data_IF_776422845186
#
_entry.id   IF_776422845186
#
_cell.length_a   1.000
_cell.length_b   1.000
_cell.length_c   1.000
_cell.angle_alpha   90.00
_cell.angle_beta   90.00
_cell.angle_gamma   90.00
#
_symmetry.space_group_name_H-M   'P 1'
#
loop_
_entity.id
_entity.type
_entity.pdbx_description
1 polymer ?
#
# COMPACT_ATOMS: atom_id res chain seq x y z
N UNK A 1 22.89 -0.91 13.42
CA UNK A 1 22.92 -1.41 11.75
C UNK A 1 22.71 0.23 11.15
N UNK A 2 23.83 0.11 10.05
CA UNK A 2 23.28 1.51 9.08
C UNK A 2 22.81 0.83 7.76
N UNK A 3 21.28 1.51 7.78
CA UNK A 3 20.41 0.64 7.06
C UNK A 3 19.99 2.28 5.63
N UNK A 4 20.37 1.67 4.60
CA UNK A 4 19.89 2.65 3.16
C UNK A 4 18.91 1.52 2.52
N UNK A 5 17.84 3.42 2.31
CA UNK A 5 16.66 2.20 1.66
C UNK A 5 17.04 3.47 -0.02
N UNK A 6 16.47 2.69 -0.74
CA UNK A 6 16.53 3.40 -2.75
C UNK A 6 14.97 3.41 -2.59
N UNK A 7 14.57 4.32 -3.58
CA UNK A 7 13.34 4.15 -4.48
C UNK A 7 13.55 5.24 -5.67
N UNK A 8 12.79 4.91 -6.86
CA UNK A 8 12.53 5.61 -7.44
C UNK A 8 11.08 5.69 -8.05
N UNK A 9 10.50 7.08 -7.95
CA UNK A 9 9.31 7.19 -8.17
C UNK A 9 8.17 8.68 -8.67
N UNK A 10 7.34 9.09 -9.49
CA UNK A 10 6.95 10.31 -9.81
C UNK A 10 6.09 10.42 -9.02
N UNK A 11 5.29 9.63 -8.31
CA UNK A 11 3.88 10.18 -7.55
C UNK A 11 4.21 9.67 -5.91
N UNK A 12 3.90 10.29 -4.79
CA UNK A 12 3.60 9.85 -3.32
C UNK A 12 2.19 8.81 -3.30
N UNK A 13 2.99 7.97 -3.44
CA UNK A 13 1.50 7.01 -3.28
C UNK A 13 1.88 5.55 -2.10
N UNK A 14 1.47 4.51 -2.25
CA UNK A 14 1.38 3.39 -2.00
C UNK A 14 2.82 2.75 -1.37
N UNK A 15 3.72 2.72 -2.03
CA UNK A 15 5.46 2.55 -2.20
C UNK A 15 6.05 3.77 -1.65
N UNK A 16 6.18 4.71 -2.01
CA UNK A 16 6.15 5.52 -1.14
C UNK A 16 6.29 5.99 0.23
N UNK A 17 4.66 5.43 0.69
CA UNK A 17 4.17 5.68 1.84
C UNK A 17 4.91 4.59 2.99
N UNK A 18 5.09 2.89 2.36
CA UNK A 18 5.66 1.84 2.75
C UNK A 18 6.61 2.23 2.91
N UNK A 19 8.00 3.20 1.91
CA UNK A 19 9.14 3.42 2.31
C UNK A 19 9.37 4.29 3.26
N UNK A 20 8.74 5.45 3.62
CA UNK A 20 8.43 6.10 4.44
C UNK A 20 8.28 5.98 5.70
N UNK A 21 7.26 4.85 5.79
CA UNK A 21 6.83 4.30 7.52
C UNK A 21 7.79 3.38 7.78
N UNK A 22 8.72 2.28 6.97
CA UNK A 22 9.00 1.54 7.14
C UNK A 22 10.95 1.84 7.83
N UNK A 23 11.21 3.07 6.97
CA UNK A 23 12.50 3.25 7.52
C UNK A 23 12.46 4.81 8.74
N UNK A 24 11.04 5.20 8.70
CA UNK A 24 10.92 5.85 9.97
C UNK A 24 10.93 5.07 11.11
N UNK A 25 10.03 3.79 11.27
CA UNK A 25 9.96 3.28 12.39
C UNK A 25 11.62 2.42 12.43
N UNK A 26 12.33 2.17 11.61
CA UNK A 26 13.45 1.32 12.26
C UNK A 26 14.27 2.77 12.38
N UNK A 27 14.48 3.91 11.85
CA UNK A 27 15.10 4.65 12.75
C UNK A 27 15.22 5.21 14.02
N UNK A 28 14.15 4.41 14.33
CA UNK A 28 13.98 4.49 16.18
C UNK A 28 14.98 4.11 17.11
N UNK A 29 15.83 2.68 16.32
CA UNK A 29 16.50 1.47 16.62
C UNK A 29 18.27 1.86 15.82
N UNK A 30 18.03 1.92 14.49
CA UNK A 30 19.13 1.98 13.95
C UNK A 30 19.16 3.53 12.88
N UNK A 31 20.96 3.49 12.62
CA UNK A 31 20.66 4.49 11.45
C UNK A 31 20.24 4.12 10.48
N UNK A 32 19.22 5.13 9.80
CA UNK A 32 18.46 4.75 8.45
C UNK A 32 18.58 5.78 7.69
N UNK A 33 18.98 5.76 6.55
CA UNK A 33 19.22 6.87 5.73
C UNK A 33 18.50 6.47 4.07
N UNK A 34 17.47 7.32 3.40
CA UNK A 34 16.82 7.36 2.47
C UNK A 34 17.32 8.19 1.21
N UNK A 35 17.40 7.31 0.26
CA UNK A 35 17.70 7.86 -1.07
C UNK A 35 16.33 7.93 -2.03
N UNK A 36 16.52 8.58 -2.37
CA UNK A 36 14.82 9.03 -3.29
C UNK A 36 15.25 10.70 -4.28
N UNK A 37 13.52 10.57 -4.86
CA UNK A 37 13.39 12.16 -5.44
C UNK A 37 13.36 12.88 -4.60
N UNK A 38 14.26 14.39 -5.38
CA UNK A 38 14.09 15.87 -3.82
C UNK A 38 12.39 16.29 -3.98
N UNK A 39 11.40 16.09 -4.45
CA UNK A 39 10.28 16.40 -4.27
C UNK A 39 9.65 15.87 -3.05
N UNK A 40 10.25 14.52 -2.77
CA UNK A 40 9.52 13.95 -1.15
C UNK A 40 10.44 13.94 -0.36
N UNK A 41 11.43 14.48 -0.06
CA UNK A 41 12.60 14.61 0.84
C UNK A 41 11.25 15.42 2.43
N UNK A 42 10.50 16.25 2.21
CA UNK A 42 9.51 17.01 3.03
C UNK A 42 8.56 15.89 3.78
N UNK A 43 8.49 14.78 3.05
CA UNK A 43 7.30 13.56 2.95
C UNK A 43 8.02 12.48 4.04
N UNK A 44 9.10 12.62 4.05
CA UNK A 44 9.75 11.42 5.02
C UNK A 44 10.71 11.86 6.09
N UNK A 45 9.91 11.28 7.37
CA UNK A 45 10.52 11.66 8.40
C UNK A 45 12.26 11.01 8.76
N UNK A 46 12.78 10.12 8.50
CA UNK A 46 13.61 9.26 8.21
C UNK A 46 14.87 10.60 7.61
N UNK A 47 16.19 10.43 7.93
CA UNK A 47 17.55 11.32 7.06
C UNK A 47 17.38 11.11 5.71
N UNK A 48 16.97 11.84 4.66
CA UNK A 48 16.95 11.87 3.29
C UNK A 48 17.57 12.62 2.38
N UNK A 49 18.51 12.09 1.62
CA UNK A 49 19.37 12.00 -0.03
C UNK A 49 18.47 12.53 -0.66
N UNK A 50 18.79 13.38 -1.06
CA UNK A 50 17.89 13.65 -2.32
C UNK A 50 18.83 13.48 -3.63
N UNK A 51 18.28 12.70 -4.36
CA UNK A 51 19.18 12.01 -5.89
C UNK A 51 17.81 11.96 -6.85
N UNK A 52 18.18 12.32 -8.17
CA UNK A 52 17.08 12.09 -8.99
C UNK A 52 17.08 11.04 -9.22
N UNK A 53 16.81 10.01 -8.48
CA UNK A 53 16.40 8.68 -9.16
C UNK A 53 15.26 8.00 -10.43
N UNK A 54 14.68 9.46 -10.99
CA UNK A 54 13.88 9.61 -12.03
C UNK A 54 14.65 9.21 -13.14
N UNK A 55 15.94 9.72 -13.04
CA UNK A 55 16.67 9.84 -14.41
C UNK A 55 16.68 8.17 -15.36
N UNK A 56 17.02 8.43 -16.86
CA UNK A 56 16.89 6.95 -17.01
C UNK A 56 17.91 6.19 -16.77
N UNK A 57 17.40 5.06 -16.83
CA UNK A 57 18.17 3.64 -15.55
C UNK A 57 19.74 3.33 -16.32
N UNK A 58 19.96 3.54 -17.09
CA UNK A 58 21.22 3.90 -17.64
C UNK A 58 22.46 5.35 -18.02
N UNK A 59 21.76 6.25 -16.91
CA UNK A 59 22.51 7.72 -17.24
C UNK A 59 23.40 7.59 -16.39
N UNK A 60 24.86 7.73 -16.92
CA UNK A 60 25.82 7.85 -16.49
C UNK A 60 26.31 8.64 -14.93
N UNK A 61 24.84 9.76 -15.16
CA UNK A 61 25.49 10.42 -13.71
C UNK A 61 25.01 9.95 -12.91
N UNK A 62 23.28 9.45 -13.60
CA UNK A 62 22.66 8.54 -12.13
C UNK A 62 23.97 7.62 -11.42
N UNK A 63 24.02 7.17 -12.40
CA UNK A 63 25.36 5.73 -11.61
C UNK A 63 26.56 6.72 -11.03
N UNK A 64 27.00 7.59 -10.78
CA UNK A 64 28.07 7.99 -10.44
C UNK A 64 27.00 8.54 -9.21
N UNK A 65 26.20 9.56 -9.18
CA UNK A 65 25.80 10.16 -7.54
C UNK A 65 25.04 9.18 -6.82
N UNK A 66 25.03 7.75 -7.35
CA UNK A 66 24.38 6.44 -6.27
C UNK A 66 25.54 6.10 -6.13
N UNK A 67 26.72 5.32 -6.59
CA UNK A 67 27.97 5.37 -6.33
C UNK A 67 28.88 6.10 -5.22
N UNK A 68 28.71 7.10 -5.21
CA UNK A 68 29.43 8.13 -4.67
C UNK A 68 28.56 8.54 -3.03
N UNK A 69 27.32 8.21 -2.94
CA UNK A 69 26.27 8.18 -1.91
C UNK A 69 26.57 6.95 -1.05
N UNK A 70 26.64 5.87 -1.90
CA UNK A 70 26.86 4.72 -1.28
C UNK A 70 28.39 4.34 -0.43
N UNK A 71 29.40 5.08 -1.53
CA UNK A 71 30.84 5.09 -0.79
C UNK A 71 31.02 5.79 0.52
N UNK A 72 30.47 7.14 0.58
CA UNK A 72 30.37 7.93 1.58
C UNK A 72 29.49 7.37 2.67
N UNK A 73 28.39 6.76 3.00
CA UNK A 73 27.59 6.50 3.56
C UNK A 73 28.27 4.94 4.10
N UNK A 74 29.04 3.99 3.54
CA UNK A 74 29.24 2.65 3.61
C UNK A 74 27.75 1.84 4.45
N UNK A 75 26.65 1.73 3.89
CA UNK A 75 25.95 0.86 4.68
C UNK A 75 25.95 -0.68 4.92
N UNK A 76 25.90 -0.97 6.20
CA UNK A 76 25.67 -2.72 6.39
C UNK A 76 24.60 -3.26 5.69
N UNK A 77 23.33 -2.20 5.34
CA UNK A 77 22.50 -2.92 4.29
C UNK A 77 22.16 -1.89 3.49
N UNK A 78 21.76 -2.83 2.20
CA UNK A 78 20.65 -1.70 1.34
C UNK A 78 19.69 -2.34 0.82
N UNK A 79 18.51 -1.54 1.33
CA UNK A 79 17.23 -1.91 0.75
C UNK A 79 16.56 -1.42 -0.43
N UNK A 80 16.48 -2.33 -1.86
CA UNK A 80 16.10 -1.10 -2.91
C UNK A 80 14.24 -1.38 -2.63
N UNK A 81 13.30 -0.31 -2.82
CA UNK A 81 12.04 -0.65 -3.31
C UNK A 81 11.89 -0.23 -5.20
N UNK A 82 11.61 -1.66 -5.75
CA UNK A 82 10.58 -1.24 -6.88
C UNK A 82 12.13 -1.86 -7.84
N UNK A 83 11.23 -2.74 -9.11
CA UNK A 83 12.52 -2.60 -10.25
C UNK A 83 13.76 -1.91 -10.51
N UNK A 84 13.17 -0.69 -10.13
CA UNK A 84 14.31 0.51 -11.42
C UNK A 84 15.72 0.04 -10.14
N UNK A 85 15.48 0.20 -9.05
CA UNK A 85 16.99 0.53 -7.94
C UNK A 85 17.21 -0.91 -7.79
N UNK A 86 16.23 -1.80 -7.71
CA UNK A 86 16.85 -3.11 -7.39
C UNK A 86 18.20 -3.73 -8.81
N UNK A 87 17.20 -2.83 -10.14
CA UNK A 87 18.19 -3.43 -10.91
C UNK A 87 19.20 -2.96 -11.46
N UNK A 88 19.70 -1.41 -10.68
CA UNK A 88 20.83 -0.50 -10.74
C UNK A 88 21.74 -0.77 -9.47
N UNK A 89 21.60 -1.30 -8.36
CA UNK A 89 22.17 -1.19 -6.97
C UNK A 89 23.05 -2.40 -7.24
N UNK A 90 24.05 -2.83 -6.81
CA UNK A 90 24.85 -3.79 -5.89
C UNK A 90 25.46 -3.27 -4.78
N UNK A 91 25.35 -4.34 -4.20
CA UNK A 91 25.65 -4.32 -2.89
C UNK A 91 26.13 -5.63 -1.63
N UNK A 92 26.71 -5.86 -1.08
CA UNK A 92 27.11 -7.29 -0.73
C UNK A 92 25.33 -7.55 0.11
N UNK A 93 25.54 -6.81 1.00
CA UNK A 93 24.00 -6.96 1.55
C UNK A 93 22.79 -6.37 1.17
N UNK A 94 21.96 -7.26 -0.22
CA UNK A 94 21.28 -6.30 -1.15
C UNK A 94 19.74 -6.90 -0.74
N UNK A 95 18.76 -6.34 -0.22
CA UNK A 95 17.55 -6.62 -0.21
C UNK A 95 16.62 -5.56 -1.07
N UNK A 96 15.29 -6.22 -1.29
CA UNK A 96 14.67 -5.72 -1.83
C UNK A 96 12.72 -5.99 -1.81
N UNK A 97 12.20 -5.12 -2.13
CA UNK A 97 10.43 -5.31 -2.17
C UNK A 97 9.97 -5.21 -3.40
N UNK A 98 8.81 -6.11 -3.63
CA UNK A 98 8.60 -6.36 -4.29
C UNK A 98 6.95 -5.36 -4.21
N UNK A 99 6.64 -4.28 -4.67
CA UNK A 99 5.18 -3.56 -4.18
C UNK A 99 4.46 -3.76 -4.82
N UNK A 100 3.86 -5.22 -5.96
CA UNK A 100 2.79 -5.65 -6.81
C UNK A 100 3.50 -6.54 -7.28
N UNK A 101 2.23 -7.36 -7.99
CA UNK A 101 2.44 -8.41 -9.26
C UNK A 101 3.53 -7.84 -10.33
N UNK A 102 3.96 -8.59 -10.64
CA UNK A 102 5.13 -8.61 -12.01
C UNK A 102 5.32 -9.32 -12.70
N UNK A 103 5.41 -8.92 -14.08
CA UNK A 103 5.10 -10.20 -14.97
C UNK A 103 6.90 -10.08 -15.12
N UNK A 104 7.63 -9.45 -15.02
CA UNK A 104 9.42 -10.04 -14.71
C UNK A 104 9.78 -9.01 -13.64
N UNK A 105 10.38 -10.48 -13.06
CA UNK A 105 11.28 -10.36 -11.69
C UNK A 105 12.64 -10.27 -11.94
N UNK A 106 13.47 -10.57 -13.35
CA UNK A 106 14.66 -11.27 -13.02
C UNK A 106 15.69 -9.46 -12.07
N UNK A 107 15.45 -8.87 -12.30
CA UNK A 107 16.10 -7.31 -11.52
C UNK A 107 16.11 -8.43 -9.94
N UNK A 108 15.28 -8.59 -9.60
CA UNK A 108 14.67 -8.95 -7.67
C UNK A 108 15.63 -9.49 -7.69
N UNK A 109 15.61 -11.16 -8.85
CA UNK A 109 16.74 -12.03 -8.27
C UNK A 109 18.16 -11.88 -7.64
N UNK A 110 18.47 -10.85 -8.23
CA UNK A 110 19.85 -10.39 -7.51
C UNK A 110 20.18 -10.40 -6.53
N UNK A 111 18.92 -9.91 -5.28
CA UNK A 111 19.01 -9.22 -3.94
C UNK A 111 19.42 -10.54 -3.56
N UNK A 112 19.72 -11.16 -2.43
CA UNK A 112 20.39 -11.77 -0.91
C UNK A 112 18.69 -12.36 -0.54
N UNK A 113 17.85 -11.60 -0.63
CA UNK A 113 16.16 -11.78 -0.38
C UNK A 113 15.26 -10.83 -0.09
N UNK A 114 14.32 -11.14 -0.90
CA UNK A 114 13.04 -10.42 -1.53
C UNK A 114 11.88 -10.23 -0.41
N UNK A 115 11.56 -9.76 -0.53
CA UNK A 115 10.29 -8.96 0.59
C UNK A 115 9.23 -9.36 -0.85
N UNK A 116 8.04 -9.33 -0.30
CA UNK A 116 6.84 -9.32 -1.31
C UNK A 116 5.52 -8.90 -0.70
N UNK A 117 4.67 -8.39 -1.16
CA UNK A 117 3.45 -7.38 -0.69
C UNK A 117 2.56 -8.50 -1.02
N UNK A 118 2.54 -9.60 -1.37
CA UNK A 118 1.74 -11.01 -1.34
C UNK A 118 2.47 -12.32 -1.70
N UNK A 119 1.66 -13.32 -1.82
CA UNK A 119 2.12 -14.54 -2.45
C UNK A 119 2.16 -14.97 -3.59
N UNK A 120 1.89 -13.85 -4.20
CA UNK A 120 1.20 -13.48 -5.83
C UNK A 120 2.87 -12.88 -6.11
N UNK A 121 3.05 -11.81 -5.60
CA UNK A 121 4.21 -10.60 -5.95
C UNK A 121 5.55 -12.17 -5.90
N UNK A 122 5.71 -12.95 -4.90
CA UNK A 122 6.47 -13.73 -5.10
C UNK A 122 6.46 -14.87 -5.74
N UNK A 123 5.68 -15.20 -6.31
CA UNK A 123 5.42 -16.84 -7.33
C UNK A 123 6.60 -16.82 -8.40
N UNK A 124 7.25 -16.00 -9.11
CA UNK A 124 8.46 -16.46 -9.60
C UNK A 124 9.99 -16.28 -8.37
N UNK A 125 9.71 -16.12 -7.52
CA UNK A 125 10.24 -15.93 -6.77
C UNK A 125 10.88 -17.11 -5.74
N UNK A 126 12.18 -18.25 -5.62
CA UNK A 126 12.43 -19.17 -4.50
C UNK A 126 11.95 -18.50 -3.15
N UNK A 127 11.41 -19.67 -2.44
CA UNK A 127 10.93 -19.35 -0.75
C UNK A 127 12.02 -19.22 -0.19
N UNK A 128 13.16 -19.84 -0.14
CA UNK A 128 14.30 -19.66 0.69
C UNK A 128 14.60 -18.46 0.49
N UNK A 129 14.98 -17.90 -0.86
CA UNK A 129 15.25 -16.41 -1.14
C UNK A 129 14.18 -15.56 -0.72
N UNK A 130 12.93 -15.89 -0.04
CA UNK A 130 11.45 -14.68 0.10
C UNK A 130 10.64 -14.99 1.17
N UNK A 131 9.95 -13.51 1.73
CA UNK A 131 8.91 -13.82 2.71
C UNK A 131 7.94 -12.45 1.98
N UNK A 132 6.47 -13.24 2.56
CA UNK A 132 5.72 -12.32 2.47
C UNK A 132 5.60 -11.12 3.50
N UNK A 133 6.00 -10.08 2.90
CA UNK A 133 5.67 -9.08 4.01
C UNK A 133 4.34 -7.91 3.50
N UNK A 134 3.21 -8.46 4.59
CA UNK A 134 2.09 -7.82 4.17
C UNK A 134 2.14 -6.74 4.73
N UNK A 135 0.77 -5.55 4.21
CA UNK A 135 0.99 -4.32 4.41
C UNK A 135 0.26 -4.02 5.75
N UNK A 136 0.99 -2.89 6.45
CA UNK A 136 1.03 -2.70 7.81
C UNK A 136 0.37 -1.65 8.25
N UNK A 137 -0.81 -1.13 9.06
CA UNK A 137 -1.27 0.15 9.78
C UNK A 137 -0.19 0.69 10.44
N UNK A 138 0.11 2.01 10.82
CA UNK A 138 1.35 2.90 11.42
C UNK A 138 -0.26 3.69 12.15
N UNK A 139 0.13 2.37 13.45
CA UNK A 139 -0.89 3.01 14.56
C UNK A 139 -0.98 4.34 14.73
N UNK A 140 0.11 4.73 15.07
CA UNK A 140 0.49 6.34 15.40
C UNK A 140 -0.76 7.58 15.09
N UNK A 141 -1.19 7.16 13.65
CA UNK A 141 -2.16 7.76 13.01
C UNK A 141 -3.49 7.80 13.83
N UNK A 142 -3.78 6.70 14.13
CA UNK A 142 -5.36 6.31 14.34
C UNK A 142 -5.35 6.53 16.00
N UNK A 143 -4.23 7.31 16.98
CA UNK A 143 -4.32 7.14 18.33
C UNK A 143 -5.59 7.70 18.83
N UNK A 144 -6.25 8.83 18.24
CA UNK A 144 -7.38 9.73 18.41
C UNK A 144 -8.65 9.15 17.65
N UNK A 145 -8.62 8.04 17.18
CA UNK A 145 -9.60 7.57 16.54
C UNK A 145 -10.84 7.01 17.19
N UNK A 146 -12.07 7.30 17.08
CA UNK A 146 -13.26 6.98 17.73
C UNK A 146 -14.40 6.80 16.41
N UNK A 147 -15.04 5.75 16.66
CA UNK A 147 -15.94 5.39 16.16
C UNK A 147 -17.10 6.21 16.26
N UNK A 148 -17.93 6.77 15.37
CA UNK A 148 -18.53 7.26 14.97
C UNK A 148 -20.05 7.05 14.63
N UNK A 149 -21.18 7.67 14.64
CA UNK A 149 -22.37 7.09 13.92
C UNK A 149 -22.03 6.80 12.26
N UNK A 150 -22.04 5.82 12.18
CA UNK A 150 -21.81 5.52 10.53
C UNK A 150 -22.66 6.82 9.40
N UNK A 151 -22.21 7.48 8.23
CA UNK A 151 -22.86 8.41 7.59
C UNK A 151 -22.68 8.28 6.46
N UNK A 152 -21.63 7.14 5.72
CA UNK A 152 -21.44 6.98 4.25
C UNK A 152 -20.60 5.86 4.09
N UNK A 153 -21.26 4.97 3.22
CA UNK A 153 -20.15 4.43 2.37
C UNK A 153 -18.53 5.13 1.95
N UNK A 154 -17.63 4.18 2.21
CA UNK A 154 -16.47 5.14 1.88
C UNK A 154 -15.59 4.39 0.75
N UNK A 155 -15.16 5.28 -0.67
CA UNK A 155 -14.08 5.09 -1.15
C UNK A 155 -12.64 5.34 -1.01
N UNK A 156 -11.54 5.08 -0.90
CA UNK A 156 -10.39 6.26 -0.77
C UNK A 156 -9.32 5.20 -1.40
N UNK A 157 -8.89 6.20 -2.85
CA UNK A 157 -7.85 5.59 -4.26
C UNK A 157 -7.86 6.61 -4.99
N UNK A 158 -6.71 6.45 -5.78
CA UNK A 158 -6.52 7.58 -7.00
C UNK A 158 -7.72 7.03 -7.46
N UNK A 159 -7.90 8.15 -8.65
CA UNK A 159 -9.24 8.20 -9.65
C UNK A 159 -8.44 7.98 -10.97
N UNK A 160 -7.87 6.37 -10.84
CA UNK A 160 -7.04 6.21 -12.16
C UNK A 160 -7.66 4.43 -12.52
N UNK A 161 -7.41 4.45 -13.41
CA UNK A 161 -8.36 3.01 -14.42
C UNK A 161 -7.78 2.02 -13.40
N UNK A 162 -6.45 1.71 -13.42
CA UNK A 162 -6.30 0.55 -12.43
C UNK A 162 -6.91 0.15 -10.99
N UNK A 163 -7.83 1.70 -10.39
CA UNK A 163 -8.54 1.88 -9.41
C UNK A 163 -9.76 1.41 -9.09
N UNK A 164 -10.48 1.65 -10.93
CA UNK A 164 -11.42 1.37 -11.48
C UNK A 164 -12.99 2.21 -10.55
N UNK A 165 -13.13 3.17 -10.11
CA UNK A 165 -13.91 4.25 -9.50
C UNK A 165 -14.93 4.29 -10.29
N UNK A 166 -15.02 3.67 -11.77
CA UNK A 166 -16.41 3.81 -12.38
C UNK A 166 -16.85 2.48 -12.08
N UNK A 167 -16.46 1.75 -11.71
CA UNK A 167 -17.33 -0.12 -11.48
C UNK A 167 -18.20 0.54 -10.33
N UNK A 168 -17.18 0.99 -9.40
CA UNK A 168 -18.27 1.50 -7.90
C UNK A 168 -19.73 1.99 -7.96
N UNK A 169 -19.43 3.90 -9.13
CA UNK A 169 -19.92 4.62 -9.60
C UNK A 169 -21.57 3.95 -10.13
N UNK A 170 -21.15 2.38 -11.14
CA UNK A 170 -22.06 1.86 -11.62
C UNK A 170 -22.62 0.54 -11.21
N UNK A 171 -22.17 0.57 -10.32
CA UNK A 171 -23.03 -0.37 -9.12
C UNK A 171 -23.96 0.08 -8.12
N UNK A 172 -23.56 1.44 -8.00
CA UNK A 172 -24.25 2.66 -6.98
C UNK A 172 -26.07 2.33 -7.36
N UNK A 173 -26.50 2.39 -6.27
CA UNK A 173 -27.96 3.20 -6.66
C UNK A 173 -28.34 4.41 -5.51
N UNK A 174 -29.54 4.93 -5.84
CA UNK A 174 -29.48 6.14 -5.10
C UNK A 174 -30.61 5.66 -4.16
N UNK A 175 -31.14 4.33 -3.39
CA UNK A 175 -31.35 3.54 -2.71
C UNK A 175 -30.44 2.94 -1.65
N UNK A 176 -28.95 3.43 -2.01
CA UNK A 176 -28.05 2.91 -0.78
C UNK A 176 -27.11 3.61 -0.04
N UNK A 177 -27.81 5.08 -0.07
CA UNK A 177 -27.44 6.01 0.90
C UNK A 177 -26.38 6.60 0.11
N UNK A 178 -25.49 7.44 1.32
CA UNK A 178 -24.14 8.09 0.97
C UNK A 178 -23.11 7.31 0.30
N UNK A 179 -22.44 7.67 -0.85
CA UNK A 179 -21.11 7.14 -0.41
C UNK A 179 -20.24 8.49 -1.20
N UNK A 180 -19.05 8.52 -0.40
CA UNK A 180 -18.22 9.31 -0.21
C UNK A 180 -16.69 9.00 -1.22
N UNK A 181 -16.46 9.25 -2.18
CA UNK A 181 -15.18 9.36 -3.21
C UNK A 181 -14.18 10.04 -2.75
N UNK A 182 -13.00 9.67 -1.94
CA UNK A 182 -12.05 10.37 -1.12
C UNK A 182 -10.49 10.36 -2.17
N UNK A 183 -10.33 11.20 -3.20
CA UNK A 183 -9.12 10.79 -3.94
C UNK A 183 -8.91 11.44 -5.01
N UNK A 184 -7.79 11.69 -5.92
CA UNK A 184 -7.39 12.90 -6.82
C UNK A 184 -7.04 11.76 -7.94
N UNK A 185 -7.23 12.71 -9.53
CA UNK A 185 -6.35 11.54 -10.58
C UNK A 185 -7.02 11.97 -11.86
N UNK A 186 -6.53 11.20 -12.67
CA UNK A 186 -6.67 11.70 -13.99
C UNK A 186 -8.29 11.39 -14.32
N UNK A 187 -8.61 10.25 -13.57
CA UNK A 187 -10.35 10.01 -14.36
C UNK A 187 -11.10 11.01 -13.37
N UNK A 188 -10.99 12.39 -12.59
CA UNK A 188 -11.76 13.05 -11.38
C UNK A 188 -13.02 13.76 -12.52
N UNK A 189 -12.61 14.37 -13.74
CA UNK A 189 -13.76 14.62 -14.04
C UNK A 189 -14.57 13.84 -15.09
N UNK A 190 -13.94 12.88 -16.03
CA UNK A 190 -15.44 11.88 -16.31
C UNK A 190 -15.82 11.32 -15.14
N UNK A 191 -15.49 10.99 -13.97
CA UNK A 191 -16.57 10.38 -12.39
C UNK A 191 -17.62 11.58 -12.40
N UNK A 192 -17.23 12.53 -11.97
CA UNK A 192 -18.16 13.70 -12.33
C UNK A 192 -19.14 13.20 -13.05
N UNK A 193 -18.81 13.41 -14.11
CA UNK A 193 -19.93 13.44 -15.73
C UNK A 193 -20.99 12.43 -15.45
N UNK A 194 -19.96 11.49 -15.29
CA UNK A 194 -20.76 10.11 -14.85
C UNK A 194 -21.70 9.75 -14.08
N UNK A 195 -21.22 10.51 -12.93
CA UNK A 195 -22.35 10.64 -11.35
C UNK A 195 -23.62 11.23 -11.98
N UNK A 196 -23.19 12.10 -12.70
CA UNK A 196 -24.38 13.22 -13.36
C UNK A 196 -25.22 12.53 -14.47
N UNK A 197 -24.83 11.78 -15.18
CA UNK A 197 -25.17 10.89 -16.15
C UNK A 197 -26.43 10.08 -15.41
N UNK A 198 -26.10 9.63 -14.51
CA UNK A 198 -26.45 8.10 -13.53
C UNK A 198 -27.81 8.91 -12.65
N UNK A 199 -27.31 9.85 -12.77
CA UNK A 199 -28.57 10.62 -11.81
C UNK A 199 -28.50 10.95 -10.44
N UNK A 200 -26.62 10.46 -9.74
CA UNK A 200 -26.46 9.69 -8.53
C UNK A 200 -25.76 11.30 -7.95
N UNK A 201 -26.50 12.13 -8.36
CA UNK A 201 -25.18 13.85 -7.72
C UNK A 201 -25.65 13.69 -6.25
N UNK A 202 -26.88 13.70 -5.93
CA UNK A 202 -27.15 13.51 -4.75
C UNK A 202 -27.40 12.55 -3.58
N UNK A 203 -26.19 11.77 -4.09
CA UNK A 203 -25.68 10.56 -3.33
C UNK A 203 -24.35 10.05 -3.24
N UNK A 204 -23.74 10.67 -4.24
CA UNK A 204 -22.33 10.55 -4.81
C UNK A 204 -21.53 11.33 -4.42
N UNK A 205 -20.70 11.75 -3.33
CA UNK A 205 -19.92 12.94 -3.28
C UNK A 205 -18.06 12.39 -3.74
N UNK A 206 -17.84 13.95 -4.19
CA UNK A 206 -16.10 13.67 -4.38
C UNK A 206 -15.11 14.33 -3.51
N UNK A 207 -14.60 14.31 -2.84
CA UNK A 207 -13.88 14.61 -2.26
C UNK A 207 -11.82 14.61 -2.48
N UNK A 208 -11.70 15.65 -2.42
CA UNK A 208 -10.26 15.71 -2.53
C UNK A 208 -9.26 14.89 -1.43
N UNK A 209 -7.95 14.50 -1.75
CA UNK A 209 -7.48 13.79 -0.96
C UNK A 209 -6.99 13.90 0.49
N UNK A 210 -6.77 12.84 1.29
CA UNK A 210 -6.26 13.28 2.59
C UNK A 210 -5.58 12.68 3.40
N UNK A 211 -5.01 13.36 4.19
CA UNK A 211 -4.05 12.07 5.33
C UNK A 211 -4.71 11.46 6.44
N UNK A 212 -5.91 12.04 6.73
CA UNK A 212 -6.55 11.81 7.73
C UNK A 212 -7.71 10.73 7.49
N UNK A 213 -7.02 9.49 7.09
CA UNK A 213 -7.89 8.50 6.30
C UNK A 213 -8.74 8.47 8.08
N UNK A 214 -8.67 8.46 9.09
CA UNK A 214 -8.74 8.08 10.74
C UNK A 214 -10.27 8.52 10.60
N UNK A 215 -10.75 9.75 10.63
CA UNK A 215 -11.84 10.54 10.06
C UNK A 215 -12.86 9.81 9.76
N UNK A 216 -11.88 9.97 8.12
CA UNK A 216 -13.32 9.05 7.37
C UNK A 216 -13.98 8.12 7.22
N UNK A 217 -12.81 7.05 7.94
CA UNK A 217 -13.21 5.64 8.75
C UNK A 217 -14.34 5.81 10.15
N UNK A 218 -14.02 6.53 10.48
CA UNK A 218 -14.52 6.68 11.95
C UNK A 218 -16.43 6.76 11.40
N UNK A 219 -16.69 7.54 10.57
CA UNK A 219 -17.97 7.49 9.91
C UNK A 219 -18.52 6.63 8.78
N UNK A 220 -17.89 5.61 8.27
CA UNK A 220 -18.20 4.90 7.41
C UNK A 220 -18.81 4.05 7.91
N UNK A 221 -19.95 3.66 6.98
CA UNK A 221 -20.69 2.21 7.46
C UNK A 221 -19.84 0.97 6.90
N UNK A 222 -19.08 1.09 5.90
CA UNK A 222 -17.67 -0.08 5.39
C UNK A 222 -16.77 0.82 4.33
N UNK A 223 -16.06 0.90 4.04
CA UNK A 223 -14.99 0.69 3.17
C UNK A 223 -15.17 -0.43 1.90
N UNK A 224 -15.08 0.65 0.72
CA UNK A 224 -15.17 -0.37 -0.76
C UNK A 224 -14.37 0.06 -1.61
N UNK A 225 -13.56 -1.48 -2.22
CA UNK A 225 -12.21 -1.27 -2.81
C UNK A 225 -12.93 -2.06 -4.56
N UNK A 226 -12.99 -0.89 -5.20
CA UNK A 226 -13.04 -1.41 -7.06
C UNK A 226 -12.13 -1.97 -7.89
N UNK A 227 -10.66 -2.39 -7.11
CA UNK A 227 -9.83 -2.15 -7.97
C UNK A 227 -9.59 -3.12 -9.02
N UNK A 228 -8.77 -3.05 -10.55
CA UNK A 228 -8.75 -4.22 -11.06
C UNK A 228 -7.40 -4.63 -10.74
N UNK A 229 -6.44 -3.73 -10.38
CA UNK A 229 -5.08 -4.51 -9.80
C UNK A 229 -4.89 -4.00 -8.62
N UNK A 230 -4.08 -4.86 -7.86
CA UNK A 230 -3.44 -4.24 -6.21
C UNK A 230 -1.87 -5.27 -6.29
N UNK A 231 -1.44 -4.94 -5.18
CA UNK A 231 -0.56 -5.65 -4.33
C UNK A 231 -0.84 -5.92 -2.57
N UNK A 232 -1.20 -4.71 -2.08
CA UNK A 232 -1.89 -4.77 -0.98
C UNK A 232 -2.18 -3.92 -0.58
N UNK A 233 -3.62 -3.42 -0.48
CA UNK A 233 -4.34 -1.86 -0.63
C UNK A 233 -3.85 -1.86 0.81
N UNK A 234 -3.23 -0.62 1.64
CA UNK A 234 -2.65 -0.07 2.91
C UNK A 234 -4.42 0.22 3.38
N UNK A 235 -5.17 0.75 2.87
CA UNK A 235 -6.62 1.32 3.18
C UNK A 235 -7.67 -0.19 3.84
N UNK A 236 -7.10 -0.92 3.30
CA UNK A 236 -7.65 -2.73 3.80
C UNK A 236 -7.28 -2.17 5.22
N UNK A 237 -6.11 -2.58 4.95
CA UNK A 237 -5.88 -3.19 6.67
C UNK A 237 -5.92 -1.61 7.42
N UNK A 238 -5.88 -0.74 6.85
CA UNK A 238 -6.21 0.59 7.73
C UNK A 238 -8.14 0.41 8.06
N UNK A 239 -8.46 0.19 7.57
CA UNK A 239 -10.13 -0.07 7.52
C UNK A 239 -10.37 -1.06 8.68
N UNK A 240 -9.53 -2.70 8.63
CA UNK A 240 -9.55 -3.32 9.41
C UNK A 240 -9.62 -3.47 11.20
N UNK A 241 -8.36 -2.48 10.95
CA UNK A 241 -8.07 -1.73 12.04
C UNK A 241 -8.63 -1.08 12.89
N UNK A 242 -9.60 -0.39 12.34
CA UNK A 242 -10.10 0.79 12.84
C UNK A 242 -11.79 -0.07 12.81
N UNK A 243 -11.70 -1.48 13.04
CA UNK A 243 -13.23 -2.26 12.65
C UNK A 243 -14.16 -1.64 11.77
N UNK A 244 -13.75 -1.15 10.82
CA UNK A 244 -14.74 -0.90 9.22
C UNK A 244 -14.72 -1.60 9.16
N UNK A 245 -15.70 -2.24 7.97
CA UNK A 245 -16.10 -3.58 6.97
C UNK A 245 -15.91 -3.13 5.78
N UNK A 246 -15.16 -4.12 4.93
CA UNK A 246 -14.85 -4.10 3.40
C UNK A 246 -14.78 -4.63 2.78
N UNK A 247 -15.54 -4.14 1.60
CA UNK A 247 -16.56 -4.92 0.18
C UNK A 247 -15.07 -4.51 -0.65
N UNK A 248 -14.74 -5.75 -1.41
CA UNK A 248 -13.73 -5.39 -2.51
C UNK A 248 -13.93 -6.11 -3.85
N UNK A 249 -13.39 -6.10 -4.95
CA UNK A 249 -12.60 -6.78 -5.72
C UNK A 249 -11.93 -7.77 -5.85
N UNK A 250 -11.97 -9.35 -6.14
CA UNK A 250 -10.48 -10.28 -5.98
C UNK A 250 -9.20 -9.67 -6.81
N UNK A 251 -8.78 -8.67 -6.10
CA UNK A 251 -7.37 -8.68 -6.84
C UNK A 251 -5.99 -8.52 -5.75
N UNK A 252 -4.96 -8.59 -5.83
CA UNK A 252 -3.80 -8.37 -5.08
C UNK A 252 -4.05 -9.86 -3.95
N UNK A 253 -3.39 -9.10 -3.00
CA UNK A 253 -3.76 -10.11 -1.16
C UNK A 253 -5.56 -10.15 -0.34
N UNK A 254 -6.19 -9.28 -1.28
CA UNK A 254 -7.68 -9.41 -0.84
C UNK A 254 -8.18 -10.44 -0.21
N UNK A 255 -8.22 -11.47 -1.28
CA UNK A 255 -8.57 -12.40 -0.80
C UNK A 255 -8.11 -13.36 0.48
N UNK A 256 -6.93 -13.16 0.56
CA UNK A 256 -6.12 -13.94 1.56
C UNK A 256 -6.47 -13.13 2.88
N UNK A 257 -6.76 -11.98 2.83
CA UNK A 257 -7.33 -11.19 4.07
C UNK A 257 -9.02 -11.15 4.10
N UNK A 258 -9.44 -10.85 3.24
CA UNK A 258 -10.95 -10.77 3.88
C UNK A 258 -11.93 -12.46 3.37
N UNK A 259 -12.77 -13.01 4.28
CA UNK A 259 -13.73 -13.59 3.61
C UNK A 259 -14.59 -13.73 2.44
N UNK A 260 -14.45 -14.64 1.77
CA UNK A 260 -14.68 -14.63 0.33
C UNK A 260 -16.15 -14.15 -0.04
N UNK A 261 -17.18 -14.08 1.41
CA UNK A 261 -18.22 -13.37 1.12
C UNK A 261 -18.54 -11.93 0.92
N UNK A 262 -17.19 -11.36 1.14
CA UNK A 262 -16.62 -10.17 1.07
C UNK A 262 -16.06 -9.17 -0.20
N UNK A 263 -15.92 -10.25 -1.06
CA UNK A 263 -14.90 -10.19 -2.11
C UNK A 263 -16.02 -10.94 -3.17
N UNK A 264 -15.86 -9.86 -4.65
CA UNK A 264 -16.32 -10.60 -5.94
C UNK A 264 -15.40 -10.51 -6.49
N UNK A 265 -15.67 -11.31 -7.47
CA UNK A 265 -15.12 -11.31 -8.88
C UNK A 265 -14.76 -10.16 -9.24
N UNK A 266 -13.70 -10.33 -9.90
CA UNK A 266 -12.75 -8.83 -10.80
C UNK A 266 -13.68 -8.55 -12.03
N UNK A 267 -14.93 -8.72 -11.65
CA UNK A 267 -15.67 -7.81 -13.00
C UNK A 267 -16.91 -7.30 -12.64
N UNK A 268 -17.82 -6.56 -13.02
CA UNK A 268 -18.51 -5.29 -12.93
C UNK A 268 -19.87 -6.11 -12.30
N UNK A 269 -20.41 -7.36 -12.86
CA UNK A 269 -21.90 -7.95 -12.53
C UNK A 269 -21.65 -8.81 -11.03
N UNK A 270 -20.11 -9.33 -10.58
CA UNK A 270 -19.92 -9.78 -9.23
C UNK A 270 -20.09 -8.74 -8.15
N UNK A 271 -19.12 -7.68 -8.79
CA UNK A 271 -19.10 -6.33 -8.00
C UNK A 271 -20.38 -5.66 -8.04
N UNK A 272 -21.48 -5.76 -8.41
CA UNK A 272 -22.38 -4.90 -8.27
C UNK A 272 -23.60 -5.87 -7.53
N UNK A 273 -23.35 -7.49 -7.55
CA UNK A 273 -24.14 -8.47 -6.35
C UNK A 273 -23.54 -8.21 -5.36
N UNK A 274 -22.10 -8.06 -5.23
CA UNK A 274 -21.79 -7.88 -3.72
C UNK A 274 -22.28 -6.89 -3.22
N UNK A 275 -22.28 -5.67 -3.81
CA UNK A 275 -22.61 -4.41 -3.14
C UNK A 275 -24.11 -4.54 -3.08
N UNK A 276 -25.29 -4.90 -3.76
CA UNK A 276 -26.63 -5.08 -3.41
C UNK A 276 -26.70 -6.27 -2.26
N UNK A 277 -26.26 -7.38 -2.25
CA UNK A 277 -25.87 -7.74 -1.14
C UNK A 277 -25.98 -7.65 0.56
N UNK A 278 -25.16 -6.31 0.48
CA UNK A 278 -24.59 -6.06 1.61
C UNK A 278 -24.95 -4.35 2.21
N UNK A 279 -25.09 -3.88 1.00
CA UNK A 279 -25.57 -2.50 1.36
C UNK A 279 -26.96 -2.77 2.45
N UNK A 280 -27.22 -1.82 3.62
CA UNK A 280 -28.10 -1.97 4.53
C UNK A 280 -28.07 -3.50 5.78
N UNK A 281 -26.96 -4.49 5.56
CA UNK A 281 -26.22 -5.39 6.36
C UNK A 281 -25.25 -5.40 6.90
N UNK A 282 -24.53 -3.86 7.38
CA UNK A 282 -23.07 -3.95 7.34
C UNK A 282 -22.58 -4.36 8.92
N UNK A 283 -23.55 -4.08 9.65
CA UNK A 283 -23.49 -4.97 11.03
C UNK A 283 -22.66 -6.07 10.99
N UNK A 284 -23.89 -6.89 10.23
CA UNK A 284 -23.56 -8.52 9.44
C UNK A 284 -22.07 -8.83 9.22
N UNK A 285 -21.84 -7.79 8.48
CA UNK A 285 -20.69 -7.57 7.66
C UNK A 285 -19.54 -7.70 8.60
N UNK A 286 -20.09 -6.61 9.30
CA UNK A 286 -18.80 -6.38 10.36
C UNK A 286 -18.62 -7.66 10.81
N UNK A 287 -19.77 -8.24 11.33
CA UNK A 287 -19.77 -9.54 12.58
C UNK A 287 -18.91 -10.92 11.67
N UNK A 288 -18.89 -10.77 10.28
CA UNK A 288 -18.59 -11.71 9.39
C UNK A 288 -16.94 -11.44 9.61
N UNK A 289 -16.24 -10.02 10.00
CA UNK A 289 -14.78 -9.53 9.77
C UNK A 289 -14.54 -9.46 10.88
N UNK A 290 -14.86 -9.82 12.13
CA UNK A 290 -14.16 -10.09 13.63
C UNK A 290 -12.69 -10.87 13.32
N UNK A 291 -12.67 -11.60 13.07
CA UNK A 291 -11.88 -12.41 12.61
C UNK A 291 -10.45 -11.36 12.14
N UNK A 292 -10.91 -10.78 10.94
CA UNK A 292 -9.66 -10.05 10.12
C UNK A 292 -9.62 -8.98 10.80
N UNK A 293 -10.37 -8.15 11.91
CA UNK A 293 -10.42 -7.12 12.63
C UNK A 293 -9.23 -7.14 13.79
N UNK A 294 -8.80 -8.86 14.56
CA UNK A 294 -8.23 -9.05 15.45
C UNK A 294 -6.94 -9.15 14.91
N UNK A 295 -7.02 -9.98 13.71
CA UNK A 295 -5.80 -10.92 12.92
C UNK A 295 -4.63 -8.99 12.33
N UNK A 296 -5.44 -7.91 12.14
CA UNK A 296 -4.82 -6.70 11.59
C UNK A 296 -4.15 -6.60 12.78
N UNK A 297 -5.06 -6.29 13.89
CA UNK A 297 -4.37 -5.71 15.38
C UNK A 297 -2.89 -6.39 15.51
N UNK A 298 -2.90 -7.61 16.11
CA UNK A 298 -2.02 -8.73 16.30
C UNK A 298 -1.03 -8.95 15.26
N UNK A 299 -1.05 -8.33 13.83
CA UNK A 299 0.01 -8.58 12.95
C UNK A 299 0.38 -7.93 12.24
N UNK A 300 -0.48 -6.71 11.45
CA UNK A 300 -0.26 -5.83 10.51
C UNK A 300 -0.29 -4.61 11.00
N UNK A 301 0.78 -4.51 12.06
CA UNK A 301 1.26 -3.08 12.70
C UNK A 301 2.32 -2.80 12.27
N UNK A 302 2.85 -1.75 11.90
CA UNK A 302 3.81 -1.10 11.50
C UNK A 302 5.16 -0.96 12.55
N UNK A 303 4.99 -1.40 13.60
CA UNK A 303 6.26 -1.95 14.58
C UNK A 303 6.58 -3.69 14.25
N UNK A 304 5.55 -4.51 14.30
CA UNK A 304 5.50 -5.84 14.09
C UNK A 304 6.27 -6.29 12.98
N UNK A 305 5.53 -5.59 11.71
CA UNK A 305 6.39 -5.87 10.91
C UNK A 305 7.49 -5.50 10.24
N UNK A 306 7.53 -4.20 10.74
CA UNK A 306 9.59 -3.74 10.38
C UNK A 306 10.23 -4.59 11.49
N UNK A 307 9.71 -5.44 12.70
CA UNK A 307 10.35 -5.99 13.44
C UNK A 307 10.80 -7.67 12.69
N UNK A 308 10.11 -7.85 11.57
CA UNK A 308 10.43 -9.21 10.36
C UNK A 308 11.60 -8.71 9.89
N UNK A 309 11.28 -7.80 9.39
CA UNK A 309 12.39 -7.04 8.55
C UNK A 309 13.83 -6.71 9.14
N UNK A 310 13.81 -6.32 10.16
CA UNK A 310 15.15 -6.68 10.72
C UNK A 310 15.85 -7.18 11.50
N UNK A 311 15.14 -8.58 11.75
CA UNK A 311 15.26 -9.77 12.00
C UNK A 311 16.17 -10.47 10.89
N UNK A 312 15.27 -10.48 9.86
CA UNK A 312 16.05 -11.15 8.40
C UNK A 312 17.41 -10.33 8.17
N UNK A 313 17.60 -9.36 8.41
CA UNK A 313 18.61 -8.26 8.31
C UNK A 313 19.36 -8.78 9.18
N UNK A 314 19.63 -8.84 10.16
CA UNK A 314 20.50 -9.41 11.07
C UNK A 314 21.17 -10.96 11.40
N UNK A 315 20.33 -11.77 10.82
CA UNK A 315 20.48 -13.01 9.87
C UNK A 315 21.13 -13.21 8.64
N UNK A 316 21.41 -12.27 8.11
CA UNK A 316 22.26 -11.80 7.02
C UNK A 316 23.79 -11.47 7.04
N UNK A 317 23.68 -10.43 8.43
CA UNK A 317 24.66 -9.96 8.61
C UNK A 317 25.58 -10.90 9.84
N UNK A 318 24.66 -11.79 10.77
CA UNK A 318 25.56 -12.69 11.04
C UNK A 318 25.75 -13.83 9.99
N UNK A 319 25.48 -13.82 9.47
CA UNK A 319 26.00 -15.01 8.13
C UNK A 319 27.33 -14.58 7.35
N UNK A 320 27.37 -13.20 6.96
CA UNK A 320 28.35 -12.33 6.66
C UNK A 320 29.55 -12.04 7.57
N UNK A 321 29.44 -12.46 8.71
CA UNK A 321 30.37 -12.28 9.66
C UNK A 321 31.51 -13.40 9.83
N UNK A 322 31.06 -14.52 9.55
CA UNK A 322 30.98 -15.92 9.91
C UNK A 322 32.36 -15.82 8.44
#
# INVERSE_FOLDING_TARGET
>A
MKILHLFSSKVFAGLERHVEELSYEQSKSHQVLVIGPERFKDKFRAEYIAINTNQWRYSPLLWLELRDAMARINPDIVHTHGQKMTSIIKADLHFSTIHGTKKNVAAFKKSQFIFGASKKSLEQIPQQKSMVLENWVDESRFNDFQQKTPEYFLYVGRFEPVKNPQRLIRAWSSDYGKLLMVGSGQLEEDLKKLIAELGLSKTIFIQSETNDVGSLLSKAHALIISSDREGSPKVLYESLYCKVPVLATNCGNISEVLPKTSVAENNDESFKMLIKKWVGKTDKLSSIQQDCFGKVMSKNLLSIQTEKVNIKYQEFLSMASK
#
